data_IF_086209685115
#
_entry.id   IF_086209685115
#
_cell.length_a   1.000
_cell.length_b   1.000
_cell.length_c   1.000
_cell.angle_alpha   90.00
_cell.angle_beta   90.00
_cell.angle_gamma   90.00
#
_symmetry.space_group_name_H-M   'P 1'
#
loop_
_entity.id
_entity.type
_entity.pdbx_description
1 polymer ?
#
# COMPACT_ATOMS: atom_id res chain seq x y z
N UNK A 1 -9.14 27.08 28.55
CA UNK A 1 -8.36 25.42 28.05
C UNK A 1 -8.91 25.56 26.68
N UNK A 2 -7.36 25.47 26.16
CA UNK A 2 -7.55 24.65 24.62
C UNK A 2 -7.49 23.74 24.81
N UNK A 3 -9.24 22.98 24.47
CA UNK A 3 -9.72 21.46 24.05
C UNK A 3 -9.67 21.78 22.50
N UNK A 4 -8.06 21.06 22.37
CA UNK A 4 -7.52 20.35 21.25
C UNK A 4 -7.54 19.10 20.82
N UNK A 5 -8.66 18.82 19.55
CA UNK A 5 -8.64 17.31 19.55
C UNK A 5 -7.50 16.50 19.41
N UNK A 6 -7.06 15.16 19.22
CA UNK A 6 -6.27 14.52 19.32
C UNK A 6 -6.38 13.59 17.82
N UNK A 7 -5.70 13.25 16.84
CA UNK A 7 -5.47 12.62 15.99
C UNK A 7 -4.70 11.43 16.26
N UNK A 8 -5.86 10.23 16.24
CA UNK A 8 -5.29 9.01 16.72
C UNK A 8 -4.34 7.84 15.48
N UNK A 9 -4.63 8.47 14.36
CA UNK A 9 -4.01 7.90 13.13
C UNK A 9 -2.81 9.05 12.91
N UNK A 10 -1.66 8.05 11.81
CA UNK A 10 -0.89 8.73 11.37
C UNK A 10 -1.02 9.90 10.47
N UNK A 11 -0.36 11.43 10.32
CA UNK A 11 -0.97 11.89 9.42
C UNK A 11 -0.53 12.22 7.91
N UNK A 12 0.59 11.44 7.53
CA UNK A 12 1.04 10.95 6.39
C UNK A 12 -0.33 9.91 5.43
N UNK A 13 0.25 9.79 4.54
CA UNK A 13 -0.34 9.11 3.60
C UNK A 13 0.40 7.73 3.75
N UNK A 14 0.53 6.80 4.55
CA UNK A 14 1.73 5.56 5.11
C UNK A 14 0.59 4.26 5.03
N UNK A 15 -0.38 4.13 4.57
CA UNK A 15 -1.22 2.89 4.52
C UNK A 15 -1.49 2.28 6.21
N UNK A 16 -1.21 3.33 7.31
CA UNK A 16 -1.66 2.92 8.62
C UNK A 16 -2.44 2.74 9.22
N UNK A 17 -3.82 2.86 7.92
CA UNK A 17 -5.02 1.50 7.98
C UNK A 17 -4.84 0.32 7.78
N UNK A 18 -3.48 -0.02 6.90
CA UNK A 18 -3.57 -1.46 6.74
C UNK A 18 -2.41 -2.05 7.73
N UNK A 19 -1.21 -1.31 7.56
CA UNK A 19 0.08 -1.52 8.87
C UNK A 19 -0.19 -1.26 10.24
N UNK A 20 -1.38 -0.69 10.79
CA UNK A 20 -1.57 0.45 11.90
C UNK A 20 -0.88 1.75 12.44
N UNK A 21 -1.24 2.16 13.11
CA UNK A 21 -0.45 3.46 13.63
C UNK A 21 1.10 3.80 14.78
N UNK A 22 0.91 2.27 14.93
CA UNK A 22 1.97 2.21 15.68
C UNK A 22 2.95 0.46 15.83
N UNK A 23 4.10 0.53 16.19
CA UNK A 23 5.12 -0.72 15.74
C UNK A 23 4.56 -2.00 16.55
N UNK A 24 3.23 -1.94 17.53
CA UNK A 24 2.66 -2.89 18.44
C UNK A 24 1.37 -3.57 17.17
N UNK A 25 0.65 -2.50 16.62
CA UNK A 25 -0.15 -2.94 16.02
C UNK A 25 0.51 -3.27 14.56
N UNK A 26 1.05 -3.02 14.20
CA UNK A 26 1.77 -3.51 12.62
C UNK A 26 2.52 -5.27 13.42
N UNK A 27 3.53 -5.38 14.06
CA UNK A 27 4.04 -6.24 14.54
C UNK A 27 3.17 -7.24 14.68
N UNK A 28 1.10 -7.24 15.36
CA UNK A 28 0.55 -8.20 15.73
C UNK A 28 -0.43 -8.82 14.41
N UNK A 29 0.26 -8.13 13.45
CA UNK A 29 -0.98 -7.99 12.34
C UNK A 29 0.14 -8.51 10.96
N UNK A 30 1.57 -9.30 11.43
CA UNK A 30 2.54 -10.01 10.79
C UNK A 30 1.98 -11.04 11.23
N UNK A 31 2.07 -12.53 9.77
CA UNK A 31 2.55 -13.38 10.16
C UNK A 31 3.88 -13.61 10.42
N UNK A 32 5.06 -13.13 10.59
CA UNK A 32 6.71 -13.34 10.77
C UNK A 32 7.65 -13.69 10.33
N UNK A 33 6.62 -14.47 8.95
CA UNK A 33 7.15 -15.18 7.68
C UNK A 33 6.57 -14.61 6.20
N UNK A 34 8.13 -14.54 5.48
CA UNK A 34 8.19 -14.20 4.00
C UNK A 34 7.34 -12.62 4.39
N UNK A 35 7.63 -11.99 4.94
CA UNK A 35 7.54 -10.59 4.69
C UNK A 35 5.61 -10.48 4.88
N UNK A 36 4.64 -11.32 5.14
CA UNK A 36 3.03 -11.61 4.81
C UNK A 36 2.30 -10.97 6.16
N UNK A 37 1.70 -10.04 5.67
CA UNK A 37 0.12 -10.03 6.45
C UNK A 37 -0.63 -11.05 7.21
N UNK A 38 -0.84 -11.59 8.01
CA UNK A 38 -2.38 -12.10 8.58
C UNK A 38 -3.32 -12.47 7.93
N UNK A 39 -3.68 -13.32 7.02
CA UNK A 39 -4.77 -13.52 6.65
C UNK A 39 -5.80 -14.56 6.92
N UNK A 40 -7.01 -14.39 6.65
CA UNK A 40 -8.15 -15.95 6.79
C UNK A 40 -8.24 -16.16 5.52
N UNK A 41 -8.55 -17.67 5.65
CA UNK A 41 -8.83 -18.24 4.03
C UNK A 41 -9.97 -18.71 4.44
N UNK A 42 -11.00 -18.12 3.03
CA UNK A 42 -12.44 -18.30 2.84
C UNK A 42 -12.56 -18.41 1.36
N UNK A 43 -13.26 -20.34 1.00
CA UNK A 43 -13.44 -20.44 -0.12
C UNK A 43 -11.89 -19.92 -1.38
N UNK A 44 -11.11 -20.12 -0.88
CA UNK A 44 -9.72 -20.64 -1.47
C UNK A 44 -8.93 -18.93 -1.40
N UNK A 45 -10.01 -17.99 -1.66
CA UNK A 45 -9.55 -16.60 -1.19
C UNK A 45 -8.88 -15.70 0.31
N UNK A 46 -8.35 -15.48 0.43
CA UNK A 46 -7.46 -14.59 1.68
C UNK A 46 -8.79 -13.22 1.56
N UNK A 47 -9.06 -13.40 3.21
CA UNK A 47 -9.27 -12.39 3.73
C UNK A 47 -9.01 -11.44 5.23
N UNK A 48 -9.12 -10.64 5.29
CA UNK A 48 -9.08 -10.15 6.45
C UNK A 48 -8.86 -11.08 7.75
N UNK A 49 -7.83 -10.77 8.72
CA UNK A 49 -8.15 -11.73 10.10
C UNK A 49 -9.22 -11.87 10.76
N UNK A 50 -9.84 -12.90 11.58
CA UNK A 50 -11.02 -12.63 12.22
C UNK A 50 -10.75 -11.99 13.35
N UNK A 51 -11.20 -11.11 13.96
CA UNK A 51 -11.19 -11.13 15.38
C UNK A 51 -11.79 -12.13 16.26
N UNK A 52 -11.03 -12.37 17.35
CA UNK A 52 -11.55 -13.38 19.01
C UNK A 52 -12.84 -13.49 18.92
N UNK A 53 -12.37 -11.99 19.88
CA UNK A 53 -13.72 -11.38 20.39
C UNK A 53 -14.52 -10.26 19.63
N UNK A 54 -15.73 -10.55 19.13
CA UNK A 54 -15.99 -10.48 18.14
C UNK A 54 -17.20 -9.36 18.34
N UNK A 55 -17.47 -9.50 19.86
CA UNK A 55 -18.44 -8.72 20.47
C UNK A 55 -18.30 -7.15 20.86
N UNK A 56 -16.82 -7.36 21.21
CA UNK A 56 -15.96 -6.02 22.07
C UNK A 56 -15.26 -5.38 21.25
N UNK A 57 -15.79 -5.63 19.58
CA UNK A 57 -15.16 -4.94 18.06
C UNK A 57 -16.00 -4.48 17.67
N UNK A 58 -17.36 -5.46 17.66
CA UNK A 58 -17.98 -5.13 16.28
C UNK A 58 -19.94 -5.31 16.90
N UNK A 59 -20.69 -4.69 16.36
CA UNK A 59 -21.79 -5.02 16.53
C UNK A 59 -22.43 -6.40 15.72
N UNK A 60 -22.23 -7.45 16.45
CA UNK A 60 -22.58 -8.79 16.21
C UNK A 60 -24.10 -9.34 16.79
N UNK A 61 -25.04 -9.84 16.30
CA UNK A 61 -25.81 -10.78 16.78
C UNK A 61 -25.30 -11.82 17.05
N UNK A 62 -24.10 -13.10 16.78
CA UNK A 62 -24.13 -13.90 17.01
C UNK A 62 -22.37 -14.31 16.64
N UNK A 63 -21.74 -15.40 16.95
CA UNK A 63 -20.32 -15.34 16.95
C UNK A 63 -20.25 -15.89 15.35
N UNK A 64 -21.04 -16.12 14.31
CA UNK A 64 -21.15 -16.55 13.01
C UNK A 64 -20.46 -15.15 12.18
N UNK A 65 -21.37 -13.51 12.75
CA UNK A 65 -20.99 -12.59 11.54
C UNK A 65 -19.65 -12.45 11.51
N UNK A 66 -19.66 -11.62 10.50
CA UNK A 66 -17.87 -11.27 10.02
C UNK A 66 -17.39 -9.79 11.00
N UNK A 67 -16.60 -10.27 11.88
CA UNK A 67 -15.39 -9.17 12.18
C UNK A 67 -14.38 -8.99 12.41
N UNK A 68 -13.57 -7.99 11.64
CA UNK A 68 -12.43 -8.21 11.14
C UNK A 68 -11.22 -7.62 11.82
N UNK A 69 -10.11 -7.74 11.82
CA UNK A 69 -8.86 -7.04 12.26
C UNK A 69 -7.70 -6.69 11.40
N UNK A 70 -7.66 -5.17 11.31
CA UNK A 70 -6.72 -4.48 10.55
C UNK A 70 -5.45 -3.50 11.61
N UNK A 71 -4.94 -2.86 10.81
CA UNK A 71 -4.39 -1.62 11.41
C UNK A 71 -5.08 -0.48 11.51
N UNK A 72 -6.41 -0.28 11.07
CA UNK A 72 -7.65 0.77 11.85
C UNK A 72 -8.82 0.28 12.43
N UNK A 73 -8.96 0.58 13.29
CA UNK A 73 -10.20 -0.38 14.45
C UNK A 73 -11.87 0.13 13.73
N UNK A 74 -11.82 0.31 12.75
CA UNK A 74 -13.15 0.64 12.08
C UNK A 74 -12.89 0.48 10.77
N UNK A 75 -12.18 -0.52 10.31
CA UNK A 75 -12.57 -1.44 9.27
C UNK A 75 -13.76 -2.28 8.97
N UNK A 76 -14.84 -2.08 9.84
CA UNK A 76 -15.91 -2.76 10.55
C UNK A 76 -17.13 -2.07 10.09
N UNK A 77 -16.62 -0.66 9.86
CA UNK A 77 -17.99 -0.04 9.70
C UNK A 77 -18.96 0.05 8.56
N UNK A 78 -18.25 -0.34 7.74
CA UNK A 78 -19.35 -0.62 6.36
C UNK A 78 -18.61 -1.99 5.59
N UNK A 79 -19.37 -2.75 4.76
CA UNK A 79 -18.71 -3.83 4.19
C UNK A 79 -17.79 -2.82 3.24
N UNK A 80 -17.80 -1.77 2.10
CA UNK A 80 -16.98 -1.55 1.17
C UNK A 80 -15.52 -1.07 1.68
N UNK A 81 -15.12 -0.68 2.95
CA UNK A 81 -14.29 0.00 3.66
C UNK A 81 -13.66 -1.86 4.09
N UNK A 82 -14.18 -2.71 4.51
CA UNK A 82 -13.65 -3.89 4.34
C UNK A 82 -13.02 -4.58 3.43
N UNK A 83 -13.88 -4.02 2.38
CA UNK A 83 -13.45 -4.26 1.15
C UNK A 83 -11.99 -3.75 0.13
N UNK A 84 -12.33 -2.51 0.63
CA UNK A 84 -10.94 -1.90 0.23
C UNK A 84 -9.58 -2.44 1.29
N UNK A 85 -9.65 -2.28 2.42
CA UNK A 85 -8.68 -3.18 3.16
C UNK A 85 -8.19 -4.49 2.94
N UNK A 86 -9.35 -5.39 2.80
CA UNK A 86 -8.85 -6.95 1.54
C UNK A 86 -8.51 -6.64 0.83
N UNK A 87 -8.43 -6.02 -0.38
CA UNK A 87 -7.57 -5.58 -1.06
C UNK A 87 -6.26 -5.27 -1.67
N UNK A 88 -6.05 -4.18 -0.38
CA UNK A 88 -4.50 -3.82 0.27
C UNK A 88 -3.63 -5.02 1.16
N UNK A 89 -4.47 -5.82 1.49
CA UNK A 89 -3.51 -6.80 2.30
C UNK A 89 -3.08 -7.95 1.38
N UNK A 90 -4.29 -8.28 0.15
CA UNK A 90 -3.94 -9.20 -0.93
C UNK A 90 -2.99 -8.80 -1.69
N UNK A 91 -3.09 -7.35 -1.70
CA UNK A 91 -1.91 -7.09 -2.52
C UNK A 91 -0.41 -7.12 -1.78
N UNK A 92 -0.09 -6.39 -0.72
CA UNK A 92 1.05 -6.70 0.01
C UNK A 92 1.32 -7.86 0.28
N UNK A 93 0.66 -9.12 0.38
CA UNK A 93 0.52 -10.63 0.51
C UNK A 93 1.18 -10.69 -1.20
N UNK A 94 0.82 -10.64 -2.04
CA UNK A 94 0.71 -10.34 -3.57
C UNK A 94 2.55 -10.12 -3.95
N UNK A 95 2.48 -9.11 -3.39
CA UNK A 95 3.97 -8.19 -3.71
C UNK A 95 5.20 -8.75 -2.80
N UNK A 96 5.21 -9.27 -1.18
CA UNK A 96 5.62 -9.95 -0.38
C UNK A 96 5.99 -11.28 -1.30
N UNK A 97 5.44 -12.03 -1.72
CA UNK A 97 5.52 -13.26 -2.40
C UNK A 97 6.21 -13.73 -3.54
N UNK A 98 6.41 -11.97 -4.65
CA UNK A 98 7.23 -11.92 -5.07
C UNK A 98 8.51 -11.64 -5.04
N UNK A 99 8.49 -10.96 -4.15
CA UNK A 99 9.94 -10.29 -3.32
C UNK A 99 10.41 -11.34 -3.01
N UNK A 100 10.25 -12.43 -2.31
CA UNK A 100 10.11 -13.56 -1.74
C UNK A 100 11.32 -14.72 -2.79
N UNK A 101 10.61 -14.64 -4.42
CA UNK A 101 10.91 -15.47 -5.15
C UNK A 101 12.04 -14.76 -5.29
N UNK A 102 12.12 -13.39 -6.23
CA UNK A 102 13.11 -12.54 -6.64
C UNK A 102 14.51 -12.61 -5.52
N UNK A 103 13.98 -12.25 -4.27
CA UNK A 103 15.36 -12.09 -3.13
C UNK A 103 15.68 -13.51 -2.34
N UNK A 104 15.70 -14.66 -2.89
CA UNK A 104 15.82 -15.70 -1.92
C UNK A 104 16.85 -15.29 -0.49
N UNK A 105 17.90 -14.63 -0.84
CA UNK A 105 18.68 -14.00 0.47
C UNK A 105 17.98 -13.23 1.53
N UNK A 106 16.97 -12.64 1.24
CA UNK A 106 16.34 -11.99 2.08
C UNK A 106 15.53 -12.45 3.45
N UNK A 107 15.47 -11.34 4.68
CA UNK A 107 14.99 -12.25 5.91
C UNK A 107 13.48 -11.85 5.74
N UNK A 108 12.69 -11.78 7.10
CA UNK A 108 11.07 -11.66 6.87
C UNK A 108 11.06 -10.29 7.08
N UNK A 109 11.47 -9.57 7.74
CA UNK A 109 11.84 -8.03 8.17
C UNK A 109 12.09 -7.35 6.74
N UNK A 110 13.27 -7.52 6.00
CA UNK A 110 13.35 -6.86 4.58
C UNK A 110 12.31 -7.26 3.53
N UNK A 111 11.59 -7.82 3.58
CA UNK A 111 10.42 -8.52 2.65
C UNK A 111 9.36 -7.52 3.28
N UNK A 112 8.50 -7.23 4.14
CA UNK A 112 7.98 -6.74 4.66
C UNK A 112 7.97 -5.10 4.68
N UNK A 113 9.00 -4.78 5.11
CA UNK A 113 9.33 -3.30 4.61
C UNK A 113 9.44 -3.06 3.17
N UNK A 114 9.88 -4.01 2.52
CA UNK A 114 10.11 -3.45 1.33
C UNK A 114 8.15 -3.57 0.44
N UNK A 115 7.88 -4.70 0.75
CA UNK A 115 6.53 -4.76 0.26
C UNK A 115 5.55 -3.52 1.09
N UNK A 116 5.73 -3.71 1.67
CA UNK A 116 5.18 -2.32 2.59
C UNK A 116 5.41 -0.83 1.76
N UNK A 117 7.09 -0.56 1.71
CA UNK A 117 6.62 0.59 0.87
C UNK A 117 6.16 0.33 -0.50
N UNK A 118 6.53 -0.47 -1.38
CA UNK A 118 5.97 -0.57 -2.70
C UNK A 118 4.34 -0.11 -2.75
N UNK A 119 3.29 -1.20 -2.07
CA UNK A 119 1.97 -0.41 -1.54
C UNK A 119 1.86 0.40 -1.26
N UNK A 120 2.76 1.57 -0.33
CA UNK A 120 2.62 2.44 -0.31
C UNK A 120 2.59 3.53 -1.13
N UNK A 121 3.85 3.27 -2.14
CA UNK A 121 4.09 3.75 -3.70
C UNK A 121 2.62 3.77 -4.62
N UNK A 122 2.19 3.00 -4.49
CA UNK A 122 1.13 2.52 -5.82
C UNK A 122 -0.27 3.48 -4.72
N UNK A 123 -0.48 3.10 -3.87
CA UNK A 123 -1.36 3.81 -3.03
C UNK A 123 -1.24 5.43 -2.70
N UNK A 124 -0.66 5.84 -3.00
CA UNK A 124 -0.08 7.42 -2.73
C UNK A 124 -0.01 7.93 -3.91
N UNK A 125 -0.10 6.97 -5.08
CA UNK A 125 -0.26 7.45 -6.54
C UNK A 125 -1.50 7.31 -6.92
N UNK A 126 -2.21 6.29 -6.84
CA UNK A 126 -3.70 6.10 -6.93
C UNK A 126 -4.27 7.15 -6.62
N UNK A 127 -4.14 7.91 -4.99
CA UNK A 127 -4.64 8.62 -4.44
C UNK A 127 -4.36 9.95 -4.99
N UNK A 128 -2.98 10.76 -5.36
CA UNK A 128 -3.05 11.38 -5.89
C UNK A 128 -3.02 11.82 -7.24
N UNK A 129 -3.02 11.01 -8.15
CA UNK A 129 -2.89 11.42 -9.52
C UNK A 129 -4.04 10.75 -10.60
N UNK A 130 -5.03 9.93 -9.69
CA UNK A 130 -6.04 9.47 -10.81
C UNK A 130 -7.09 9.79 -9.52
N UNK A 131 -7.56 9.20 -8.20
CA UNK A 131 -9.00 9.39 -7.63
C UNK A 131 -8.89 11.15 -6.90
N UNK A 132 -7.99 11.68 -6.55
CA UNK A 132 -7.83 13.44 -6.39
C UNK A 132 -8.06 14.36 -7.31
N UNK A 133 -7.67 13.84 -8.62
CA UNK A 133 -7.66 14.52 -9.76
C UNK A 133 -9.42 14.42 -10.02
N UNK A 134 -9.77 13.58 -10.69
CA UNK A 134 -11.20 13.08 -10.45
C UNK A 134 -12.38 13.60 -9.27
N UNK A 135 -11.76 13.62 -7.92
CA UNK A 135 -12.81 14.39 -7.00
C UNK A 135 -13.00 15.56 -7.15
N UNK A 136 -11.70 16.31 -7.26
CA UNK A 136 -12.08 17.84 -7.27
C UNK A 136 -11.74 18.36 -8.85
N UNK A 137 -12.59 17.79 -9.51
CA UNK A 137 -13.29 17.76 -10.60
C UNK A 137 -12.41 18.32 -11.78
N UNK A 138 -11.49 18.00 -11.99
CA UNK A 138 -10.31 17.50 -13.31
C UNK A 138 -9.77 18.81 -13.07
N UNK A 139 -8.86 19.22 -12.35
CA UNK A 139 -8.27 20.38 -12.20
C UNK A 139 -6.69 19.73 -12.52
N UNK A 140 -6.23 20.05 -13.99
CA UNK A 140 -5.47 19.86 -14.99
C UNK A 140 -4.31 19.09 -14.40
N UNK A 141 -3.73 18.04 -15.19
CA UNK A 141 -2.29 17.22 -14.66
C UNK A 141 -1.28 18.00 -15.37
N UNK A 142 -1.36 19.26 -16.08
CA UNK A 142 -0.45 19.89 -16.52
C UNK A 142 0.23 20.80 -15.34
N UNK A 143 -0.47 21.37 -14.40
CA UNK A 143 0.37 22.18 -13.61
C UNK A 143 1.03 21.78 -12.64
N UNK A 144 0.91 20.55 -12.20
CA UNK A 144 1.37 20.20 -10.99
C UNK A 144 2.59 19.41 -11.09
N UNK A 145 3.70 20.49 -11.01
CA UNK A 145 5.29 20.28 -11.74
C UNK A 145 5.73 18.48 -10.68
N UNK A 146 5.73 18.05 -11.95
CA UNK A 146 6.42 16.34 -11.43
C UNK A 146 7.76 16.33 -11.24
N UNK A 147 8.59 17.81 -10.98
CA UNK A 147 9.66 17.29 -10.63
C UNK A 147 10.26 17.71 -8.57
N UNK A 148 8.81 18.77 -8.54
CA UNK A 148 8.74 18.52 -7.22
C UNK A 148 8.25 17.77 -6.31
N UNK A 149 7.40 16.94 -6.80
CA UNK A 149 6.45 15.35 -6.37
C UNK A 149 7.43 14.40 -5.87
N UNK A 150 8.47 14.24 -7.19
CA UNK A 150 9.48 12.97 -6.93
C UNK A 150 10.43 13.43 -6.28
N UNK A 151 10.99 14.78 -5.77
CA UNK A 151 11.58 15.30 -4.67
C UNK A 151 10.83 15.13 -3.44
N UNK A 152 9.60 15.23 -3.01
CA UNK A 152 8.72 15.09 -1.88
C UNK A 152 8.46 13.37 -1.80
N UNK A 153 8.29 12.77 -3.04
CA UNK A 153 8.10 11.17 -2.48
C UNK A 153 9.44 10.60 -2.25
N UNK A 154 10.81 11.10 -2.39
CA UNK A 154 11.82 10.70 -2.09
C UNK A 154 12.34 11.07 -0.83
N UNK A 155 12.14 12.31 -0.89
CA UNK A 155 12.62 12.62 0.74
C UNK A 155 11.64 11.84 1.74
N UNK A 156 10.34 12.00 1.43
CA UNK A 156 9.62 11.43 2.34
C UNK A 156 9.07 9.50 2.41
N UNK A 157 9.81 8.70 1.52
CA UNK A 157 10.24 7.83 1.63
C UNK A 157 12.14 6.96 1.58
N UNK A 158 12.48 8.33 2.15
CA UNK A 158 14.43 7.62 2.48
C UNK A 158 14.75 6.78 1.64
N UNK A 159 14.45 7.04 0.31
CA UNK A 159 14.93 6.65 -0.87
C UNK A 159 16.33 6.68 -1.18
N UNK A 160 17.54 5.98 -0.59
CA UNK A 160 18.29 6.10 -0.94
C UNK A 160 18.90 4.79 -2.31
N UNK A 161 18.90 4.98 -3.72
CA UNK A 161 18.89 4.03 -4.96
C UNK A 161 20.43 4.52 -5.67
N UNK A 162 21.02 2.94 -5.62
CA UNK A 162 22.18 3.37 -6.65
C UNK A 162 21.81 3.43 -8.30
N UNK A 163 22.68 4.60 -8.59
CA UNK A 163 21.78 5.17 -9.88
C UNK A 163 21.59 3.86 -11.09
N UNK A 164 20.64 3.51 -11.59
CA UNK A 164 20.55 3.11 -12.88
C UNK A 164 20.37 4.34 -13.77
N UNK A 165 21.78 4.54 -14.21
CA UNK A 165 21.65 5.44 -15.63
C UNK A 165 20.21 4.62 -16.95
N UNK A 166 19.43 5.54 -17.33
CA UNK A 166 19.41 4.85 -18.25
C UNK A 166 20.00 4.52 -19.59
N UNK A 167 20.08 3.48 -20.15
CA UNK A 167 20.31 3.46 -21.93
C UNK A 167 19.82 4.05 -22.47
N UNK A 168 20.62 5.12 -23.18
CA UNK A 168 20.49 5.76 -24.26
C UNK A 168 19.40 5.18 -25.32
N UNK A 169 18.33 4.98 -25.81
CA UNK A 169 17.88 4.09 -27.05
C UNK A 169 17.18 5.25 -27.69
N UNK A 170 18.61 5.71 -28.21
CA UNK A 170 18.30 6.46 -29.31
C UNK A 170 19.97 6.40 -30.55
N UNK A 171 19.56 5.56 -31.12
CA UNK A 171 20.89 5.38 -32.41
C UNK A 171 20.11 3.94 -32.82
N UNK A 172 19.40 3.83 -34.16
CA UNK A 172 19.25 2.93 -34.85
C UNK A 172 18.10 3.45 -36.31
N UNK A 173 17.42 4.26 -36.27
CA UNK A 173 16.92 4.89 -36.91
C UNK A 173 16.60 5.77 -37.76
N UNK A 174 17.87 5.97 -38.18
CA UNK A 174 17.95 6.61 -39.45
C UNK A 174 19.47 6.50 -40.35
N UNK A 175 19.57 4.77 -41.09
CA UNK A 175 20.00 4.17 -42.45
C UNK A 175 18.88 3.37 -43.37
N UNK A 176 17.91 4.13 -43.62
CA UNK A 176 17.38 3.24 -44.70
C UNK A 176 16.53 3.82 -45.18
N UNK A 177 17.12 5.49 -46.19
CA UNK A 177 16.53 5.58 -47.28
C UNK A 177 17.53 6.80 -48.38
N UNK A 178 17.72 6.20 -48.92
CA UNK A 178 18.25 6.91 -50.44
C UNK A 178 19.08 6.18 -51.13
N UNK A 179 18.52 5.40 -52.01
CA UNK A 179 18.56 4.94 -52.98
C UNK A 179 18.02 4.05 -53.95
N UNK A 180 17.22 4.87 -55.02
CA UNK A 180 16.16 4.58 -55.72
C UNK A 180 16.24 5.90 -56.90
N UNK A 181 17.03 6.45 -57.53
CA UNK A 181 16.41 7.12 -58.81
C UNK A 181 18.09 7.61 -59.56
#
# INVERSE_FOLDING_TARGET
FSDVQLNEVTSYLDLSPVYGSSKSTGDSLRTLCGGRLKASRYKGQQHLPSVQNKTSRCDVRNSSEACYSAGDIRVNQNPQLTVLHTILLREHNRVARVLCTLNPHWDDERVYQEARRIVIAEFQHITYYEWLSIFLGGVQRDSFNYHQKVSLFKEASGMSVVSMTPKSQDDSLNSSKTNLA
#
